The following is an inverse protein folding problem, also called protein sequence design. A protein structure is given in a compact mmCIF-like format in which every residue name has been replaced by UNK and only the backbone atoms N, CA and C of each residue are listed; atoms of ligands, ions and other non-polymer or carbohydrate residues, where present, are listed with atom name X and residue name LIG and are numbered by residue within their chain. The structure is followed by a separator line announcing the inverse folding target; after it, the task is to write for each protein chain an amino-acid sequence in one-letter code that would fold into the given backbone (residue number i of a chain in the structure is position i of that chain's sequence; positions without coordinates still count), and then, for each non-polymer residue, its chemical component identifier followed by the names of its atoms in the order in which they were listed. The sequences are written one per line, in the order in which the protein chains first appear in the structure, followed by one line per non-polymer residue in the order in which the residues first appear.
data_IF_319520753981
#
_entry.id   IF_319520753981
#
_cell.length_a   1.000
_cell.length_b   1.000
_cell.length_c   1.000
_cell.angle_alpha   90.00
_cell.angle_beta   90.00
_cell.angle_gamma   90.00
#
_symmetry.space_group_name_H-M   'P 1'
#
loop_
_entity.id
_entity.type
_entity.pdbx_description
1 polymer ?
#
# COMPACT_ATOMS: atom_id res chain seq x y z
N UNK A 1 -1.13 17.45 -10.76
CA UNK A 1 -0.90 16.40 -10.29
C UNK A 1 -0.09 16.38 -9.65
N UNK A 2 0.97 17.48 -9.29
CA UNK A 2 2.00 17.65 -8.95
C UNK A 2 1.97 17.13 -7.25
N UNK A 3 1.19 18.12 -6.83
CA UNK A 3 1.19 18.02 -5.17
C UNK A 3 0.36 16.74 -5.00
N UNK A 4 -0.16 15.76 -5.73
CA UNK A 4 -0.19 14.12 -5.44
C UNK A 4 0.84 13.54 -5.64
N UNK A 5 1.65 13.53 -6.58
CA UNK A 5 3.43 13.26 -6.30
C UNK A 5 3.74 13.33 -5.71
N UNK A 6 3.92 14.48 -4.85
CA UNK A 6 5.12 14.87 -3.45
C UNK A 6 3.90 14.38 -2.44
N UNK A 7 2.99 13.80 -2.30
CA UNK A 7 2.45 13.40 -1.15
C UNK A 7 2.59 11.78 -1.10
N UNK A 8 2.34 11.26 -2.24
CA UNK A 8 2.91 9.44 -2.60
C UNK A 8 4.20 9.75 -2.56
N UNK A 9 5.32 10.70 -3.04
CA UNK A 9 6.39 10.97 -2.51
C UNK A 9 7.45 10.54 -1.72
N UNK A 10 6.73 11.57 -0.51
CA UNK A 10 6.85 11.76 0.47
C UNK A 10 6.09 10.58 1.42
N UNK A 11 5.15 10.11 1.32
CA UNK A 11 4.66 8.97 1.79
C UNK A 11 5.73 7.84 1.85
N UNK A 12 6.17 7.47 0.66
CA UNK A 12 7.07 5.92 -0.02
C UNK A 12 8.55 6.41 0.53
N UNK A 13 9.24 7.72 0.54
CA UNK A 13 10.39 8.25 0.80
C UNK A 13 11.24 7.52 2.06
N UNK A 14 12.46 6.37 1.83
CA UNK A 14 13.07 6.42 2.72
C UNK A 14 12.43 4.56 3.60
N UNK A 15 11.06 4.35 2.42
CA UNK A 15 10.76 3.08 2.89
C UNK A 15 10.30 1.91 1.87
N UNK A 16 10.79 2.44 0.49
CA UNK A 16 10.55 2.06 -0.70
C UNK A 16 10.25 0.39 -0.71
N UNK A 17 11.40 -0.33 -0.39
CA UNK A 17 11.82 -1.92 0.01
C UNK A 17 11.01 -2.27 1.40
N UNK A 18 10.23 -2.03 2.04
CA UNK A 18 10.01 -2.04 3.24
C UNK A 18 8.13 -2.22 3.22
N UNK A 19 7.62 -3.26 2.78
CA UNK A 19 6.20 -3.56 2.67
C UNK A 19 5.70 -3.73 3.92
N UNK A 20 6.38 -3.88 5.31
CA UNK A 20 5.72 -3.58 6.84
C UNK A 20 5.54 -1.98 6.88
N UNK A 21 6.48 -1.21 6.32
CA UNK A 21 6.30 0.54 6.82
C UNK A 21 5.11 0.59 6.10
N UNK A 22 5.46 0.54 4.62
CA UNK A 22 4.32 1.16 3.33
C UNK A 22 3.09 0.80 3.93
N UNK A 23 2.79 -0.77 4.31
CA UNK A 23 1.46 -1.17 4.68
C UNK A 23 0.84 -0.49 5.84
N UNK A 24 2.05 -0.52 7.00
CA UNK A 24 1.48 0.30 8.09
C UNK A 24 1.12 1.81 8.47
N UNK A 25 1.48 2.74 7.28
CA UNK A 25 1.13 4.42 6.66
C UNK A 25 0.12 3.95 5.48
N UNK A 26 0.11 3.40 4.82
CA UNK A 26 -0.53 3.58 4.04
C UNK A 26 -1.81 4.70 4.05
N UNK A 27 -2.52 4.43 5.00
CA UNK A 27 -3.76 5.38 5.67
C UNK A 27 -3.39 7.04 5.66
N UNK A 28 -1.90 6.96 5.30
CA UNK A 28 -1.61 8.54 5.16
C UNK A 28 -1.96 9.45 4.08
N UNK A 29 -2.07 8.53 2.84
CA UNK A 29 -2.12 8.46 1.38
C UNK A 29 -3.64 8.38 0.91
N UNK A 30 -4.45 7.74 1.73
CA UNK A 30 -5.70 7.72 1.62
C UNK A 30 -6.55 7.98 1.97
N UNK A 31 -7.82 8.13 1.10
CA UNK A 31 -9.10 9.18 1.68
C UNK A 31 -9.66 8.32 2.88
N UNK A 32 -10.53 8.68 3.58
CA UNK A 32 -11.71 8.39 4.66
C UNK A 32 -12.36 6.95 4.22
N UNK A 33 -13.22 7.16 3.01
CA UNK A 33 -13.84 6.23 1.93
C UNK A 33 -13.08 5.00 1.59
N UNK A 34 -11.95 5.52 1.43
CA UNK A 34 -10.90 4.22 0.81
C UNK A 34 -10.89 3.01 1.10
N UNK A 35 -11.57 2.39 2.27
CA UNK A 35 -11.66 0.94 2.48
C UNK A 35 -10.62 0.25 3.39
N UNK A 36 -9.32 1.30 3.29
CA UNK A 36 -8.38 1.19 4.05
C UNK A 36 -8.01 1.76 5.91
N UNK A 37 -7.62 0.75 6.79
CA UNK A 37 -7.80 1.19 8.40
C UNK A 37 -5.71 1.33 8.17
N UNK A 38 -5.54 1.96 9.73
CA UNK A 38 -4.17 1.97 9.70
C UNK A 38 -4.27 0.04 10.20
N UNK A 39 -2.86 -0.43 10.18
CA UNK A 39 -2.32 -1.26 10.99
C UNK A 39 -1.54 -0.86 11.66
N UNK A 40 -0.82 -0.92 12.82
CA UNK A 40 -0.09 -0.90 13.64
C UNK A 40 1.29 -1.75 12.87
N UNK A 41 2.65 -1.23 12.62
CA UNK A 41 3.82 -1.88 12.26
C UNK A 41 3.94 -3.35 13.86
N UNK A 42 3.59 -3.41 14.45
CA UNK A 42 3.78 -4.16 15.89
C UNK A 42 2.43 -5.62 15.21
N UNK A 43 1.44 -5.15 13.96
CA UNK A 43 0.22 -6.62 13.99
C UNK A 43 1.12 -6.77 12.73
N UNK A 44 2.48 -6.31 11.98
CA UNK A 44 2.91 -6.99 10.68
C UNK A 44 4.47 -7.69 11.20
N UNK A 45 4.79 -8.28 12.18
CA UNK A 45 5.95 -9.31 12.18
C UNK A 45 5.99 -10.18 12.18
N UNK A 46 5.00 -11.21 11.72
CA UNK A 46 4.81 -12.16 11.07
C UNK A 46 4.75 -12.05 9.42
N UNK A 47 5.65 -13.17 8.58
CA UNK A 47 4.99 -13.01 7.25
C UNK A 47 3.07 -13.60 6.80
N UNK A 48 3.24 -14.61 7.74
CA UNK A 48 1.52 -14.87 7.17
C UNK A 48 0.57 -13.52 7.77
N UNK A 49 0.77 -12.20 8.58
CA UNK A 49 0.34 -11.22 8.91
C UNK A 49 0.20 -9.87 7.78
N UNK A 50 1.92 -9.93 7.38
CA UNK A 50 2.19 -8.94 6.28
C UNK A 50 1.42 -9.77 4.82
N UNK A 51 1.45 -10.94 4.50
CA UNK A 51 0.68 -11.26 2.73
C UNK A 51 -1.06 -11.12 3.24
N UNK A 52 -1.45 -10.97 4.67
CA UNK A 52 -2.58 -10.87 4.59
C UNK A 52 -3.55 -9.33 5.06
N UNK A 53 -2.49 -8.26 5.27
CA UNK A 53 -2.09 -6.92 5.01
C UNK A 53 -2.08 -6.32 3.47
N UNK A 54 -1.16 -7.09 2.84
CA UNK A 54 -0.78 -7.04 1.83
C UNK A 54 -1.84 -7.41 0.78
N UNK A 55 -2.65 -8.03 1.00
CA UNK A 55 -4.16 -8.52 -0.07
C UNK A 55 -5.11 -8.08 0.50
N UNK A 56 -5.07 -7.10 1.48
CA UNK A 56 -6.66 -6.06 1.67
C UNK A 56 -5.42 -5.18 1.15
N UNK A 57 -4.76 -4.59 0.97
CA UNK A 57 -4.29 -3.73 0.47
C UNK A 57 -4.48 -3.52 -1.25
N UNK A 58 -3.90 -4.64 -1.65
CA UNK A 58 -4.02 -5.25 -3.21
C UNK A 58 -6.05 -4.92 -3.32
N UNK A 59 -6.81 -5.28 -2.57
CA UNK A 59 -8.35 -5.05 -2.97
C UNK A 59 -8.88 -4.12 -3.08
N UNK A 60 -8.47 -2.98 -1.93
CA UNK A 60 -8.57 -1.83 -1.53
C UNK A 60 -8.28 -0.70 -2.79
N UNK A 61 -6.82 -0.56 -3.21
CA UNK A 61 -6.75 -0.11 -4.43
C UNK A 61 -6.88 -0.79 -5.95
N UNK A 62 -7.45 -1.49 -6.01
CA UNK A 62 -7.61 -2.32 -6.91
C UNK A 62 -8.70 -1.32 -8.22
N UNK A 63 -8.40 -1.17 -9.38
CA UNK A 63 -9.08 -0.07 -10.00
C UNK A 63 -10.77 -0.22 -10.01
N UNK A 64 -11.11 -1.82 -10.32
CA UNK A 64 -12.37 -2.00 -10.20
C UNK A 64 -13.10 -1.74 -8.72
N UNK A 65 -12.17 -2.20 -7.40
CA UNK A 65 -13.08 -1.49 -6.47
C UNK A 65 -12.87 0.26 -6.13
N UNK A 66 -12.13 0.57 -6.49
CA UNK A 66 -12.38 2.24 -6.61
C UNK A 66 -13.28 2.65 -7.56
N UNK A 67 -13.46 1.83 -8.51
CA UNK A 67 -14.68 2.44 -9.75
C UNK A 67 -16.06 1.96 -8.88
N UNK A 68 -16.42 1.08 -8.41
CA UNK A 68 -17.30 0.13 -7.50
C UNK A 68 -17.41 1.25 -6.03
N UNK A 69 -16.82 1.64 -5.56
CA UNK A 69 -16.71 3.04 -4.41
C UNK A 69 -16.65 4.64 -5.00
N UNK A 70 -17.01 4.81 -6.30
CA UNK A 70 -16.74 5.56 -6.90
C UNK A 70 -15.88 6.93 -6.79
N UNK A 71 -14.68 6.26 -6.86
CA UNK A 71 -13.43 7.33 -6.29
C UNK A 71 -13.16 7.68 -7.22
N UNK A 72 -12.62 9.28 -7.27
CA UNK A 72 -12.48 10.79 -7.75
C UNK A 72 -11.06 10.48 -8.97
N UNK A 73 -10.96 11.30 -9.55
CA UNK A 73 -9.76 11.28 -10.73
C UNK A 73 -8.47 10.78 -9.87
N UNK A 74 -8.57 11.67 -8.94
CA UNK A 74 -7.29 12.40 -7.76
C UNK A 74 -6.70 10.86 -7.33
N UNK A 75 -8.07 10.54 -6.53
CA UNK A 75 -8.06 8.94 -5.55
C UNK A 75 -7.47 7.80 -6.87
N UNK A 76 -7.61 7.38 -7.89
CA UNK A 76 -7.37 6.68 -8.73
C UNK A 76 -6.15 6.94 -8.93
N UNK A 77 -5.61 7.79 -9.09
CA UNK A 77 -4.35 8.00 -9.68
C UNK A 77 -3.31 7.82 -8.59
N UNK A 78 -3.90 8.41 -7.27
CA UNK A 78 -3.07 7.92 -5.88
C UNK A 78 -2.82 6.28 -5.21
N UNK A 79 -4.09 5.75 -6.17
CA UNK A 79 -4.38 3.88 -5.36
C UNK A 79 -3.61 3.72 -6.72
N UNK A 80 -3.19 4.46 -7.80
CA UNK A 80 -2.68 3.29 -8.73
C UNK A 80 -0.82 3.41 -8.50
N UNK A 81 -0.51 4.72 -8.04
CA UNK A 81 1.02 5.16 -7.67
C UNK A 81 1.05 4.22 -6.25
N UNK A 82 0.50 4.33 -5.76
CA UNK A 82 0.89 3.76 -4.16
C UNK A 82 0.43 2.04 -4.49
N UNK A 83 -0.31 1.48 -5.71
CA UNK A 83 -0.19 0.34 -5.51
C UNK A 83 1.03 0.01 -6.04
N UNK A 84 1.93 -0.08 -7.45
CA UNK A 84 3.07 0.20 -8.21
C UNK A 84 4.36 -0.25 -6.40
N UNK A 85 3.84 0.87 -5.64
CA UNK A 85 5.38 0.76 -4.99
C UNK A 85 4.66 0.10 -3.98
N UNK A 86 3.85 -0.44 -3.85
CA UNK A 86 3.28 -1.55 -2.54
C UNK A 86 3.89 -3.23 -3.16
N UNK A 87 3.54 -3.21 -4.81
CA UNK A 87 3.70 -4.52 -5.52
C UNK A 87 5.54 -4.63 -5.38
N UNK A 88 6.78 -3.52 -5.87
CA UNK A 88 7.66 -3.68 -5.77
C UNK A 88 8.14 -3.97 -4.35
N UNK A 89 7.89 -3.57 -3.50
CA UNK A 89 8.11 -3.64 -2.25
C UNK A 89 7.95 -4.99 -1.15
N UNK A 90 6.28 -6.01 -1.80
CA UNK A 90 6.20 -6.88 -1.75
C UNK A 90 6.91 -7.53 -2.78
N UNK A 91 7.67 -7.73 -3.87
CA UNK A 91 8.34 -8.63 -4.97
C UNK A 91 10.14 -8.74 -4.22
N UNK A 92 10.22 -7.71 -3.38
CA UNK A 92 11.41 -7.73 -2.45
C UNK A 92 11.12 -8.77 -1.37
N UNK A 93 10.04 -8.46 -0.63
CA UNK A 93 9.48 -9.13 0.64
C UNK A 93 9.51 -10.77 0.33
N UNK A 94 8.65 -11.20 -0.40
CA UNK A 94 8.68 -12.64 -1.28
C UNK A 94 10.04 -13.44 -1.00
N UNK A 95 10.87 -12.48 -2.06
CA UNK A 95 12.21 -13.16 -2.08
C UNK A 95 12.81 -13.00 -1.07
N UNK A 96 13.15 -12.32 -0.15
CA UNK A 96 13.61 -12.57 1.22
C UNK A 96 13.12 -13.42 1.93
N UNK A 97 11.49 -13.63 1.96
CA UNK A 97 10.91 -14.97 2.53
C UNK A 97 11.53 -16.29 2.18
N UNK A 98 11.40 -16.26 0.72
CA UNK A 98 12.15 -17.77 0.19
C UNK A 98 13.54 -17.97 0.25
N UNK A 99 14.03 -16.83 0.23
CA UNK A 99 15.49 -17.01 0.40
C UNK A 99 15.92 -17.73 2.05
N UNK A 100 15.09 -17.20 2.67
CA UNK A 100 15.54 -17.61 4.56
C UNK A 100 14.66 -18.76 4.84
N UNK A 101 13.45 -19.77 3.79
CA UNK A 101 12.47 -21.02 4.28
C UNK A 101 13.39 -21.95 3.43
#
# INVERSE_FOLDING_TARGET
MGILDDDVKLWSSGKESNIQMLLSTLYQILWPSSGWNMIPLTSLKESSQVKKAYQKARLCLHPDKLQQRGATLSQKYVAEKAFNILQDAWAAFISQVVLFS
#
